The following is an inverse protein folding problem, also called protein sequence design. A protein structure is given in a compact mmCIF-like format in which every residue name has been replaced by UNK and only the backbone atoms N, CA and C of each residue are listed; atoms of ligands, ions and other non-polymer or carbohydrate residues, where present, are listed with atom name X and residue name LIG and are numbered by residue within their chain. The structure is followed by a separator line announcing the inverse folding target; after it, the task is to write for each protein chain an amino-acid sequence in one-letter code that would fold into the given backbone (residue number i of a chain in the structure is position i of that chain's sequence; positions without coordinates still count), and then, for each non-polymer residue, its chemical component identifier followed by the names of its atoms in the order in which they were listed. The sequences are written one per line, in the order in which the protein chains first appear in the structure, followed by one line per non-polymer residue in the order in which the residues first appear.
data_IF_814384482919
#
_entry.id   IF_814384482919
#
_cell.length_a   1.000
_cell.length_b   1.000
_cell.length_c   1.000
_cell.angle_alpha   90.00
_cell.angle_beta   90.00
_cell.angle_gamma   90.00
#
_symmetry.space_group_name_H-M   'P 1'
#
loop_
_entity.id
_entity.type
_entity.pdbx_description
1 polymer ?
#
# COMPACT_ATOMS: atom_id res chain seq x y z
N UNK A 1 -6.36 17.07 -8.76
CA UNK A 1 -5.07 16.75 -9.29
C UNK A 1 -4.07 18.00 -9.24
N UNK A 2 -2.85 17.48 -8.82
CA UNK A 2 -1.66 18.84 -8.80
C UNK A 2 -1.48 19.56 -10.34
N UNK A 3 -0.70 20.39 -10.36
CA UNK A 3 -0.72 21.12 -11.42
C UNK A 3 1.10 20.59 -11.86
N UNK A 4 0.93 20.40 -13.01
CA UNK A 4 1.98 20.01 -14.19
C UNK A 4 2.31 21.14 -14.88
N UNK A 5 3.90 21.14 -14.42
CA UNK A 5 4.71 22.08 -15.41
C UNK A 5 5.12 21.86 -16.63
N UNK A 6 5.27 22.46 -17.64
CA UNK A 6 5.90 22.43 -19.15
C UNK A 6 7.29 22.01 -19.41
N UNK A 7 7.76 22.48 -17.96
CA UNK A 7 9.22 21.96 -17.62
C UNK A 7 9.45 21.34 -16.44
N UNK A 8 9.38 20.28 -16.32
CA UNK A 8 9.58 19.03 -15.30
C UNK A 8 10.68 19.67 -14.74
N UNK A 9 10.62 19.64 -13.11
CA UNK A 9 12.04 19.99 -12.68
C UNK A 9 12.81 18.25 -12.52
N UNK A 10 14.27 18.58 -12.51
CA UNK A 10 15.09 17.29 -12.06
C UNK A 10 14.22 16.07 -10.91
N UNK A 11 14.04 14.98 -11.00
CA UNK A 11 13.51 14.18 -10.05
C UNK A 11 14.29 14.26 -8.07
N UNK A 12 13.43 14.47 -7.13
CA UNK A 12 14.28 14.99 -6.17
C UNK A 12 13.15 14.13 -5.26
N UNK A 13 14.09 12.88 -4.18
CA UNK A 13 13.68 11.97 -3.48
C UNK A 13 12.24 12.51 -2.25
N UNK A 14 11.27 11.90 -2.42
CA UNK A 14 10.17 12.50 -1.74
C UNK A 14 9.96 11.43 -0.11
N UNK A 15 9.15 11.77 0.43
CA UNK A 15 8.76 10.79 1.45
C UNK A 15 8.57 9.62 1.41
N UNK A 16 7.87 9.32 0.39
CA UNK A 16 8.06 7.61 -0.39
C UNK A 16 8.21 7.11 -1.17
N UNK A 17 8.64 8.06 -2.38
CA UNK A 17 8.66 8.01 -3.46
C UNK A 17 10.42 7.90 -3.32
N UNK A 18 11.66 7.37 -3.00
CA UNK A 18 12.69 7.10 -2.90
C UNK A 18 13.77 6.89 -4.89
N UNK A 19 14.33 6.99 -4.68
CA UNK A 19 15.30 6.48 -5.95
C UNK A 19 15.45 5.11 -6.18
N UNK A 20 15.71 4.91 -5.04
CA UNK A 20 15.79 3.23 -5.18
C UNK A 20 14.45 2.57 -5.38
N UNK A 21 13.28 3.36 -5.08
CA UNK A 21 11.63 2.82 -5.54
C UNK A 21 11.52 3.35 -6.76
N UNK A 22 12.02 4.21 -7.49
CA UNK A 22 11.72 4.75 -8.70
C UNK A 22 12.55 4.00 -9.87
N UNK A 23 13.92 3.69 -9.42
CA UNK A 23 14.54 2.71 -10.12
C UNK A 23 14.02 0.97 -10.68
N UNK A 24 13.55 0.68 -9.30
CA UNK A 24 12.79 -0.27 -9.35
C UNK A 24 11.30 -0.66 -10.06
N UNK A 25 10.58 0.98 -10.14
CA UNK A 25 9.87 0.65 -11.19
C UNK A 25 10.00 0.27 -12.62
N UNK A 26 11.26 0.80 -12.77
CA UNK A 26 11.54 0.61 -14.54
C UNK A 26 10.51 1.05 -15.40
N UNK A 27 10.84 2.69 -15.32
CA UNK A 27 9.34 3.02 -16.10
C UNK A 27 9.81 2.87 -17.70
N UNK A 28 10.84 3.09 -18.45
CA UNK A 28 11.33 3.11 -19.93
C UNK A 28 12.20 1.48 -19.96
N UNK A 29 11.92 0.31 -19.54
CA UNK A 29 12.59 -1.02 -19.98
C UNK A 29 12.61 -0.61 -21.56
N UNK A 30 11.24 -0.50 -22.69
CA UNK A 30 11.67 -0.38 -24.07
C UNK A 30 11.99 0.67 -24.34
N UNK A 31 12.50 1.84 -23.97
CA UNK A 31 13.18 2.68 -24.65
C UNK A 31 11.99 3.87 -25.45
N UNK A 32 10.77 3.42 -25.43
CA UNK A 32 9.76 4.04 -25.83
C UNK A 32 9.83 5.98 -25.41
N UNK A 33 9.57 5.86 -24.53
CA UNK A 33 10.07 7.19 -23.65
C UNK A 33 11.25 8.39 -23.64
N UNK A 34 10.80 9.21 -24.20
CA UNK A 34 11.71 10.36 -24.32
C UNK A 34 12.05 10.75 -23.22
N UNK A 35 13.70 11.29 -23.02
CA UNK A 35 14.11 11.66 -21.95
C UNK A 35 13.07 12.51 -21.11
N UNK A 36 12.87 13.73 -21.48
CA UNK A 36 12.05 14.60 -21.05
C UNK A 36 10.57 14.03 -20.74
N UNK A 37 9.89 12.78 -21.15
CA UNK A 37 8.39 12.42 -20.67
C UNK A 37 8.94 11.44 -19.69
N UNK A 38 10.21 10.81 -19.31
CA UNK A 38 10.67 10.09 -18.41
C UNK A 38 10.41 10.93 -17.29
N UNK A 39 10.98 12.00 -17.46
CA UNK A 39 11.16 13.17 -15.77
C UNK A 39 9.64 13.47 -16.12
N UNK A 40 8.93 13.85 -16.94
CA UNK A 40 7.67 14.18 -16.74
C UNK A 40 7.21 12.39 -15.79
N UNK A 41 6.77 11.99 -15.83
CA UNK A 41 6.18 10.60 -15.14
C UNK A 41 6.91 10.51 -13.63
N UNK A 42 8.49 10.65 -13.63
CA UNK A 42 8.63 10.92 -12.23
C UNK A 42 8.45 12.07 -11.61
N UNK A 43 8.04 13.01 -12.40
CA UNK A 43 7.42 14.53 -11.52
C UNK A 43 5.80 14.00 -11.34
N UNK A 44 5.52 13.76 -12.09
CA UNK A 44 3.76 12.94 -12.19
C UNK A 44 3.50 12.03 -10.53
N UNK A 45 4.55 11.28 -10.71
CA UNK A 45 4.93 10.16 -9.43
C UNK A 45 5.08 10.81 -8.24
N UNK A 46 6.15 11.42 -7.83
CA UNK A 46 6.72 12.60 -7.30
C UNK A 46 5.50 13.45 -6.57
N UNK A 47 4.72 13.99 -7.29
CA UNK A 47 3.15 14.75 -6.93
C UNK A 47 2.26 14.39 -5.86
N UNK A 48 2.08 12.81 -6.98
CA UNK A 48 0.75 11.88 -5.94
C UNK A 48 1.85 10.62 -5.44
N UNK A 49 3.14 11.31 -4.36
CA UNK A 49 3.99 9.84 -3.85
C UNK A 49 2.79 9.07 -2.45
N UNK A 50 1.94 10.31 -2.06
CA UNK A 50 0.85 9.60 -1.37
C UNK A 50 -0.54 8.81 -1.87
N UNK A 51 -0.50 8.91 -2.92
CA UNK A 51 -1.43 7.69 -3.32
C UNK A 51 -0.72 6.44 -3.73
N UNK A 52 0.85 6.17 -3.65
CA UNK A 52 1.54 5.01 -4.13
C UNK A 52 1.96 4.36 -3.04
N UNK A 53 1.12 3.09 -2.71
CA UNK A 53 1.69 1.87 -1.49
C UNK A 53 2.82 1.42 -1.29
N UNK A 54 3.56 1.51 -1.10
CA UNK A 54 4.84 0.74 -0.75
C UNK A 54 5.25 -0.25 -0.14
N UNK A 55 4.33 0.42 1.24
CA UNK A 55 4.57 -0.73 2.90
C UNK A 55 2.89 -0.86 3.23
N UNK A 56 2.42 -1.71 3.69
CA UNK A 56 1.08 -1.96 4.41
C UNK A 56 0.28 -0.99 5.29
N UNK A 57 1.20 0.18 5.48
CA UNK A 57 0.49 0.95 6.25
C UNK A 57 0.02 2.20 4.98
N UNK A 58 1.12 2.03 3.59
CA UNK A 58 0.70 3.30 3.17
C UNK A 58 -0.39 2.63 2.34
N UNK A 59 -1.20 1.38 2.67
CA UNK A 59 -2.62 1.25 2.01
C UNK A 59 -3.51 2.26 2.59
N UNK A 60 -4.20 2.68 1.66
CA UNK A 60 -5.31 3.63 2.41
C UNK A 60 -6.92 2.49 2.67
N UNK A 61 -7.32 3.20 3.44
CA UNK A 61 -8.85 2.85 3.85
C UNK A 61 -9.89 3.46 3.26
N UNK A 62 -10.97 2.83 3.13
CA UNK A 62 -11.98 3.47 3.02
C UNK A 62 -12.56 4.66 3.53
N UNK A 63 -13.15 5.65 3.64
CA UNK A 63 -13.28 6.74 4.43
C UNK A 63 -14.78 6.43 4.57
N UNK A 64 -14.73 6.46 6.46
CA UNK A 64 -15.92 6.02 7.24
C UNK A 64 -16.90 7.30 6.89
N UNK A 65 -16.88 8.55 6.64
CA UNK A 65 -18.00 9.52 6.52
C UNK A 65 -18.68 9.15 4.42
N UNK A 66 -18.04 7.90 3.86
CA UNK A 66 -18.56 7.67 2.79
C UNK A 66 -19.29 6.86 2.40
N UNK A 67 -18.55 5.61 3.34
CA UNK A 67 -19.01 4.44 3.34
C UNK A 67 -19.28 4.01 4.97
N UNK A 68 -20.52 3.18 5.09
CA UNK A 68 -20.97 2.87 6.53
C UNK A 68 -20.36 1.39 6.68
N UNK A 69 -19.72 0.89 7.93
CA UNK A 69 -19.54 -0.58 8.42
C UNK A 69 -20.33 -1.77 7.53
N UNK A 70 -20.36 -2.29 6.95
CA UNK A 70 -20.95 -3.46 6.74
C UNK A 70 -21.42 -4.91 7.64
N UNK A 71 -22.53 -4.48 7.36
CA UNK A 71 -23.11 -5.84 8.19
C UNK A 71 -23.68 -6.76 7.57
N UNK A 72 -22.67 -7.81 8.10
CA UNK A 72 -22.85 -9.70 7.86
C UNK A 72 -23.86 -9.99 7.67
N UNK A 73 -25.16 -10.54 6.92
CA UNK A 73 -27.17 -10.84 7.39
C UNK A 73 -26.28 -12.03 7.95
N UNK A 74 -27.03 -12.44 9.24
CA UNK A 74 -27.15 -13.84 9.66
C UNK A 74 -28.27 -14.60 9.61
N UNK A 75 -28.46 -15.87 10.05
CA UNK A 75 -29.55 -16.99 9.94
C UNK A 75 -28.99 -17.28 11.27
N UNK A 76 -30.47 -17.66 11.93
CA UNK A 76 -30.16 -17.94 13.63
C UNK A 76 -29.49 -19.84 13.46
N UNK A 77 -27.75 -19.56 14.14
CA UNK A 77 -27.07 -20.29 14.27
C UNK A 77 -26.09 -20.40 15.37
N UNK A 78 -25.92 -21.25 16.12
CA UNK A 78 -24.75 -21.49 17.61
C UNK A 78 -23.03 -21.15 16.63
N UNK A 79 -22.68 -19.61 17.76
CA UNK A 79 -21.33 -19.32 17.34
C UNK A 79 -20.55 -21.04 17.39
N UNK A 80 -19.30 -20.93 16.09
CA UNK A 80 -18.41 -21.89 16.16
C UNK A 80 -17.06 -21.91 16.44
N UNK A 81 -16.70 -22.27 17.37
CA UNK A 81 -15.20 -22.63 18.28
C UNK A 81 -14.52 -23.82 17.49
N UNK A 82 -13.15 -22.95 17.02
CA UNK A 82 -12.68 -24.38 16.55
C UNK A 82 -10.89 -24.16 17.58
N UNK A 83 -10.02 -24.84 17.40
CA UNK A 83 -8.97 -25.00 17.87
C UNK A 83 -8.02 -24.44 16.77
N UNK A 84 -7.57 -23.71 17.15
CA UNK A 84 -6.50 -23.13 16.11
C UNK A 84 -5.15 -24.41 15.24
N UNK A 85 -5.20 -24.05 14.05
CA UNK A 85 -4.04 -24.98 13.40
C UNK A 85 -3.03 -24.61 13.66
N UNK A 86 -1.86 -25.35 14.41
CA UNK A 86 -0.79 -25.68 14.62
C UNK A 86 -0.19 -24.64 13.49
N UNK A 87 1.21 -23.24 13.63
CA UNK A 87 2.06 -22.88 12.97
C UNK A 87 2.90 -23.81 12.57
N UNK A 88 4.08 -24.35 11.61
CA UNK A 88 5.08 -24.82 11.49
C UNK A 88 6.14 -23.88 12.17
N UNK A 89 6.94 -24.65 12.65
CA UNK A 89 8.12 -23.44 13.42
C UNK A 89 9.33 -22.62 12.79
N UNK A 90 9.22 -23.49 10.86
CA UNK A 90 10.05 -22.65 10.18
C UNK A 90 9.40 -21.54 9.71
N UNK A 91 7.83 -21.57 9.38
CA UNK A 91 7.41 -19.86 9.21
C UNK A 91 6.47 -18.70 10.60
N UNK A 92 7.25 -19.34 11.87
CA UNK A 92 6.74 -18.54 12.87
C UNK A 92 7.09 -17.66 12.81
N UNK A 93 7.89 -17.37 12.70
CA UNK A 93 8.58 -15.49 12.53
C UNK A 93 8.08 -14.83 11.34
N UNK A 94 8.07 -15.66 10.31
CA UNK A 94 7.21 -14.65 9.59
C UNK A 94 5.63 -14.09 9.50
N UNK A 95 4.88 -15.36 9.96
CA UNK A 95 3.74 -15.43 10.37
C UNK A 95 3.31 -14.23 11.38
N UNK A 96 4.48 -14.23 12.37
CA UNK A 96 4.31 -13.31 13.99
C UNK A 96 4.55 -11.48 13.16
N UNK A 97 5.32 -11.62 11.92
CA UNK A 97 6.15 -10.37 11.36
C UNK A 97 4.70 -9.78 10.38
N UNK A 98 4.17 -10.58 9.69
CA UNK A 98 3.01 -10.24 9.01
C UNK A 98 1.73 -9.90 9.64
N UNK A 99 1.29 -10.44 11.39
CA UNK A 99 0.55 -10.33 11.81
C UNK A 99 1.05 -8.18 12.53
N UNK A 100 1.76 -7.93 13.07
CA UNK A 100 2.46 -7.17 13.32
C UNK A 100 2.11 -5.77 12.45
N UNK A 101 2.72 -5.89 11.09
CA UNK A 101 2.34 -5.33 10.23
C UNK A 101 0.86 -5.12 9.75
N UNK A 102 -0.14 -6.01 9.80
CA UNK A 102 -1.49 -6.02 9.59
C UNK A 102 -2.31 -5.14 10.86
N UNK A 103 -1.86 -5.39 12.24
CA UNK A 103 -1.99 -4.88 13.61
C UNK A 103 -1.65 -3.08 13.24
N UNK A 104 -0.11 -2.92 12.85
CA UNK A 104 0.34 -1.79 12.31
C UNK A 104 -0.16 -0.65 11.42
N UNK A 105 -0.80 -1.36 10.69
CA UNK A 105 -1.99 -0.77 9.21
C UNK A 105 -3.36 -0.62 9.57
N UNK A 106 -3.63 -1.18 10.88
CA UNK A 106 -5.21 -0.86 11.13
C UNK A 106 -5.98 -2.02 10.58
N UNK A 107 -5.67 -3.01 10.43
CA UNK A 107 -6.36 -4.00 9.41
C UNK A 107 -7.12 -4.96 10.91
N UNK A 108 -6.35 -5.29 11.74
CA UNK A 108 -6.61 -5.96 12.76
C UNK A 108 -6.40 -5.76 14.30
N UNK A 109 -7.59 -5.79 15.01
CA UNK A 109 -7.81 -5.43 16.50
C UNK A 109 -7.45 -6.55 17.28
N UNK A 110 -7.07 -6.14 18.73
CA UNK A 110 -7.48 -7.41 19.87
C UNK A 110 -9.07 -7.59 19.79
N UNK A 111 -9.72 -8.98 19.64
CA UNK A 111 -11.17 -9.04 20.50
C UNK A 111 -11.05 -9.87 21.90
N UNK A 112 -12.29 -9.03 22.50
CA UNK A 112 -12.61 -9.18 24.03
C UNK A 112 -12.92 -10.46 24.10
#
# INVERSE_FOLDING_TARGET
LPHLTPHPPDFSPGDRLTQERLDDMNINSGGFLWPDEERLFAHILRLNEHTLAFEECHRGTFREDYFTPYIIPVIEHEPWEFVNIPIPPGIRERVVSLLKEKIAAGVYEPSQ
#
